data_IF_777486725681
#
_entry.id   IF_777486725681
#
_cell.length_a   1.000
_cell.length_b   1.000
_cell.length_c   1.000
_cell.angle_alpha   90.00
_cell.angle_beta   90.00
_cell.angle_gamma   90.00
#
_symmetry.space_group_name_H-M   'P 1'
#
loop_
_entity.id
_entity.type
_entity.pdbx_description
1 polymer ?
#
# COMPACT_ATOMS: atom_id res chain seq x y z
N UNK A 1 -8.09 17.78 -0.48
CA UNK A 1 -6.99 16.94 -0.11
C UNK A 1 -7.68 15.66 1.04
N UNK A 2 -7.45 14.75 0.46
CA UNK A 2 -7.65 13.42 1.74
C UNK A 2 -6.52 12.46 1.67
N UNK A 3 -6.23 12.50 2.72
CA UNK A 3 -4.89 11.27 3.50
C UNK A 3 -5.37 10.45 4.14
N UNK A 4 -4.34 9.43 3.85
CA UNK A 4 -4.06 7.82 4.34
C UNK A 4 -3.35 7.43 5.23
N UNK A 5 -2.79 7.26 6.34
CA UNK A 5 -1.91 6.43 6.66
C UNK A 5 -1.88 5.18 6.65
N UNK A 6 -1.01 4.05 6.60
CA UNK A 6 -1.22 2.40 6.33
C UNK A 6 -0.10 2.09 7.51
N UNK A 7 -0.40 1.72 8.44
CA UNK A 7 0.61 0.74 8.95
C UNK A 7 1.33 1.62 10.02
N UNK A 8 0.68 2.38 10.49
CA UNK A 8 1.08 3.48 11.62
C UNK A 8 1.02 2.53 13.11
N UNK A 9 2.02 2.56 13.99
CA UNK A 9 1.91 1.55 15.66
C UNK A 9 2.38 2.90 16.50
N UNK A 10 0.86 2.82 17.29
CA UNK A 10 0.60 3.63 18.38
C UNK A 10 2.05 4.03 19.35
N UNK A 11 2.63 3.31 19.44
CA UNK A 11 3.91 3.86 20.34
C UNK A 11 5.39 4.50 19.52
N UNK A 12 5.01 4.69 18.80
CA UNK A 12 5.38 5.82 17.93
C UNK A 12 5.45 7.07 17.50
N UNK A 13 3.72 7.08 17.96
CA UNK A 13 3.02 8.71 17.91
C UNK A 13 2.17 9.14 18.88
N UNK A 14 2.33 10.42 19.10
CA UNK A 14 1.51 10.65 20.31
C UNK A 14 0.26 10.72 20.14
N UNK A 15 -0.69 10.93 20.98
CA UNK A 15 -1.66 10.72 21.10
C UNK A 15 -2.38 12.25 20.56
N UNK A 16 -1.87 13.50 20.47
CA UNK A 16 -2.12 15.10 19.51
C UNK A 16 -1.71 14.59 18.33
N UNK A 17 -0.81 13.84 17.67
CA UNK A 17 -1.13 13.41 16.36
C UNK A 17 -1.91 12.38 16.00
N UNK A 18 -2.22 11.57 16.64
CA UNK A 18 -3.54 10.87 16.15
C UNK A 18 -5.14 11.81 16.25
N UNK A 19 -5.08 12.29 17.40
CA UNK A 19 -6.40 13.57 17.75
C UNK A 19 -6.34 14.44 16.07
N UNK A 20 -5.38 14.70 15.95
CA UNK A 20 -5.04 15.53 14.77
C UNK A 20 -5.54 14.98 13.46
N UNK A 21 -4.95 13.90 12.92
CA UNK A 21 -5.19 12.91 11.79
C UNK A 21 -7.32 12.55 11.85
N UNK A 22 -7.87 12.56 13.24
CA UNK A 22 -9.16 12.70 13.07
C UNK A 22 -9.85 14.13 12.92
N UNK A 23 -9.10 14.95 13.89
CA UNK A 23 -9.83 16.21 13.43
C UNK A 23 -10.02 16.54 11.85
N UNK A 24 -8.82 16.54 11.44
CA UNK A 24 -8.77 16.86 9.88
C UNK A 24 -9.47 15.44 8.83
N UNK A 25 -10.08 14.64 9.68
CA UNK A 25 -10.84 13.54 8.80
C UNK A 25 -10.14 12.69 7.71
N UNK A 26 -8.73 12.75 8.22
CA UNK A 26 -8.33 11.58 7.49
C UNK A 26 -7.61 10.25 8.19
N UNK A 27 -7.78 9.39 7.24
CA UNK A 27 -7.60 8.13 7.63
C UNK A 27 -6.88 7.24 8.12
N UNK A 28 -6.32 6.99 9.19
CA UNK A 28 -5.24 5.65 9.63
C UNK A 28 -5.45 4.45 10.10
N UNK A 29 -4.79 3.37 9.63
CA UNK A 29 -5.31 2.15 9.80
C UNK A 29 -3.54 1.65 10.81
N UNK A 30 -3.87 1.15 11.79
CA UNK A 30 -2.98 0.47 12.14
C UNK A 30 -2.27 -0.87 11.82
N UNK A 31 -0.86 -1.04 11.85
CA UNK A 31 -0.02 -2.16 11.41
C UNK A 31 -1.01 -3.31 11.47
N UNK A 32 -1.14 -3.45 12.38
CA UNK A 32 -1.46 -4.58 13.05
C UNK A 32 -2.86 -5.21 11.89
N UNK A 33 -3.70 -4.50 12.18
CA UNK A 33 -5.27 -4.42 11.20
C UNK A 33 -4.78 -5.01 9.60
N UNK A 34 -3.67 -4.41 9.19
CA UNK A 34 -3.48 -4.48 7.50
C UNK A 34 -3.09 -5.66 7.45
N UNK A 35 -1.69 -5.76 8.60
CA UNK A 35 -1.06 -7.21 8.37
C UNK A 35 -2.54 -8.39 8.38
N UNK A 36 -3.11 -8.18 9.18
CA UNK A 36 -3.66 -9.56 9.84
C UNK A 36 -4.99 -9.83 8.22
N UNK A 37 -4.96 -8.77 7.59
CA UNK A 37 -5.50 -8.51 5.96
C UNK A 37 -5.21 -7.95 4.85
N UNK A 38 -4.45 -8.35 4.71
CA UNK A 38 -3.56 -7.36 3.21
C UNK A 38 -4.63 -6.67 2.24
N UNK A 39 -5.27 -7.43 1.77
CA UNK A 39 -6.88 -6.88 1.08
C UNK A 39 -7.59 -5.44 1.13
N UNK A 40 -7.08 -5.83 2.56
CA UNK A 40 -7.59 -4.10 2.80
C UNK A 40 -7.25 -2.58 2.20
N UNK A 41 -5.82 -3.15 2.21
CA UNK A 41 -5.11 -1.89 1.29
C UNK A 41 -5.72 -1.85 -0.40
N UNK A 42 -6.23 -2.62 -1.08
CA UNK A 42 -6.68 -2.66 -2.49
C UNK A 42 -7.61 -1.37 -2.39
N UNK A 43 -8.79 -1.12 -1.20
CA UNK A 43 -9.70 -0.11 -2.16
C UNK A 43 -9.17 0.97 -1.65
N UNK A 44 -8.32 1.07 -0.46
CA UNK A 44 -7.64 2.15 -0.40
C UNK A 44 -7.11 3.03 -1.30
N UNK A 45 -6.48 2.30 -1.92
CA UNK A 45 -5.11 2.90 -3.48
C UNK A 45 -5.99 3.16 -4.34
N UNK A 46 -7.14 2.88 -4.50
CA UNK A 46 -8.41 3.29 -5.68
C UNK A 46 -8.56 4.79 -6.02
N UNK A 47 -8.65 5.36 -4.97
CA UNK A 47 -8.97 6.96 -4.66
C UNK A 47 -6.98 7.56 -4.83
N UNK A 48 -6.01 7.13 -4.42
CA UNK A 48 -5.03 7.51 -4.27
C UNK A 48 -4.36 7.91 -5.60
N UNK A 49 -3.91 9.20 -5.68
CA UNK A 49 -3.18 9.90 -7.00
C UNK A 49 -1.29 9.51 -6.60
N UNK A 50 -1.23 9.76 -5.34
CA UNK A 50 0.21 9.55 -4.84
C UNK A 50 0.18 8.74 -3.75
N UNK A 51 1.52 7.63 -3.76
CA UNK A 51 1.67 6.70 -2.90
C UNK A 51 2.78 7.03 -2.49
N UNK A 52 3.18 7.15 -1.02
CA UNK A 52 4.25 7.32 -0.53
C UNK A 52 4.69 6.31 0.26
N UNK A 53 5.85 5.14 0.31
CA UNK A 53 6.03 4.56 0.89
C UNK A 53 7.63 4.29 2.14
N UNK A 54 7.60 4.52 2.91
CA UNK A 54 8.63 4.78 4.28
C UNK A 54 9.42 3.77 4.65
N UNK A 55 10.92 3.01 4.00
CA UNK A 55 11.07 1.84 4.43
C UNK A 55 11.41 1.78 6.29
N UNK A 56 10.67 2.81 6.46
CA UNK A 56 11.13 2.57 7.95
C UNK A 56 9.47 1.64 8.78
N UNK A 57 8.87 1.59 8.07
CA UNK A 57 7.68 0.74 8.03
C UNK A 57 7.82 -0.72 7.90
N UNK A 58 8.59 -1.24 7.11
CA UNK A 58 9.23 -2.47 6.84
C UNK A 58 9.87 -3.11 8.41
N UNK A 59 9.81 -4.34 8.52
CA UNK A 59 10.46 -4.62 9.58
C UNK A 59 11.40 -5.16 9.48
N UNK A 60 12.87 -4.83 11.00
CA UNK A 60 14.19 -5.00 10.69
C UNK A 60 14.81 -6.08 10.28
N UNK A 61 13.57 -7.55 10.08
CA UNK A 61 14.37 -8.50 9.09
C UNK A 61 14.50 -8.97 7.89
N UNK A 62 13.68 -7.99 7.27
CA UNK A 62 13.99 -7.88 5.70
C UNK A 62 14.96 -6.65 5.17
N UNK A 63 15.35 -5.93 5.95
CA UNK A 63 16.24 -5.04 5.43
C UNK A 63 17.17 -5.34 6.44
N UNK A 64 18.41 -5.26 5.68
CA UNK A 64 19.68 -5.32 6.49
C UNK A 64 20.57 -4.33 7.55
N UNK A 65 21.11 -4.16 8.51
CA UNK A 65 21.89 -3.42 8.84
C UNK A 65 22.09 -1.93 9.62
N UNK A 66 20.29 -1.86 9.43
CA UNK A 66 20.63 -0.35 9.68
C UNK A 66 19.16 -0.59 11.04
N UNK A 67 19.98 0.00 12.33
CA UNK A 67 19.75 0.23 13.79
C UNK A 67 18.62 1.07 13.63
N UNK A 68 17.70 1.78 12.82
CA UNK A 68 16.51 2.51 12.48
C UNK A 68 15.40 1.46 12.24
N UNK A 69 15.39 0.52 12.14
CA UNK A 69 14.15 -0.36 11.63
C UNK A 69 13.69 -0.97 13.06
N UNK A 70 12.42 -0.98 13.22
CA UNK A 70 11.37 -1.39 13.95
C UNK A 70 11.63 -2.91 13.70
N UNK A 71 11.96 -4.45 14.58
CA UNK A 71 11.55 -5.52 14.51
C UNK A 71 9.94 -5.42 14.11
N UNK A 72 8.90 -4.59 14.68
CA UNK A 72 7.57 -5.27 14.05
C UNK A 72 7.46 -3.77 12.80
N UNK A 73 6.65 -4.62 11.97
CA UNK A 73 6.55 -3.79 10.83
C UNK A 73 5.97 -4.53 9.66
N UNK A 74 5.78 -4.44 8.54
CA UNK A 74 5.51 -5.04 6.88
C UNK A 74 6.71 -5.92 6.69
N UNK A 75 6.75 -7.28 6.37
CA UNK A 75 6.99 -8.17 5.79
C UNK A 75 7.48 -7.81 4.79
N UNK A 76 8.70 -8.43 3.84
CA UNK A 76 8.52 -8.10 2.44
C UNK A 76 7.33 -8.58 1.48
N UNK A 77 6.81 -9.63 1.70
CA UNK A 77 5.89 -10.08 0.65
C UNK A 77 4.76 -9.16 0.77
N UNK A 78 3.88 -8.61 2.40
CA UNK A 78 3.27 -7.22 2.77
C UNK A 78 3.41 -6.33 1.97
N UNK A 79 4.90 -5.86 2.16
CA UNK A 79 4.90 -4.46 0.98
C UNK A 79 5.08 -4.62 -0.24
N UNK A 80 5.53 -5.63 -0.74
CA UNK A 80 5.39 -5.92 -2.13
C UNK A 80 4.19 -5.96 -2.91
N UNK A 81 2.97 -6.65 -1.92
CA UNK A 81 1.59 -6.98 -2.19
C UNK A 81 0.70 -5.15 -1.79
N UNK A 82 1.50 -3.87 -1.60
CA UNK A 82 1.02 -3.14 -1.19
C UNK A 82 1.74 -2.36 -2.78
N UNK A 83 3.04 -2.20 -2.97
CA UNK A 83 3.36 -2.08 -4.17
C UNK A 83 2.49 -1.86 -5.11
N UNK A 84 2.01 -3.08 -5.49
CA UNK A 84 1.13 -4.12 -6.29
C UNK A 84 -0.08 -3.10 -6.43
N UNK A 85 -0.96 -3.02 -5.32
CA UNK A 85 -2.16 -2.40 -5.43
C UNK A 85 -1.88 -0.86 -5.80
N UNK A 86 -0.85 -0.37 -4.75
CA UNK A 86 -0.72 0.65 -5.50
C UNK A 86 -0.58 1.24 -7.23
N UNK A 87 -0.09 0.24 -7.84
CA UNK A 87 0.41 -0.06 -9.45
C UNK A 87 -1.15 -0.49 -10.24
N UNK A 88 -2.16 -1.11 -9.79
CA UNK A 88 -2.94 -1.62 -10.07
C UNK A 88 -4.14 -0.03 -10.18
N UNK A 89 -3.85 0.79 -9.28
CA UNK A 89 -4.74 2.14 -9.41
C UNK A 89 -4.77 2.84 -10.54
N UNK A 90 -5.76 3.15 -11.00
CA UNK A 90 -5.79 3.80 -12.32
C UNK A 90 -5.30 5.19 -12.25
N UNK A 91 -5.61 5.83 -10.50
CA UNK A 91 -5.50 7.16 -10.08
C UNK A 91 -3.88 7.04 -9.81
N UNK A 92 -3.23 6.24 -9.34
CA UNK A 92 -2.01 6.52 -9.02
C UNK A 92 -1.27 7.33 -9.76
N UNK A 93 -0.32 8.57 -9.78
CA UNK A 93 0.16 8.59 -11.01
C UNK A 93 2.00 8.92 -10.64
N UNK A 94 1.78 8.79 -9.43
CA UNK A 94 3.61 8.54 -8.85
C UNK A 94 3.23 7.41 -7.46
N UNK A 95 4.44 6.83 -7.66
CA UNK A 95 4.80 5.96 -6.52
C UNK A 95 6.42 6.41 -6.20
N UNK A 96 6.44 6.38 -4.74
CA UNK A 96 7.85 7.24 -3.85
C UNK A 96 8.44 6.21 -3.14
N UNK A 97 9.56 5.88 -3.07
CA UNK A 97 10.39 4.89 -1.78
C UNK A 97 10.93 5.90 -1.03
N UNK A 98 10.81 6.18 0.18
CA UNK A 98 11.92 6.84 0.99
C UNK A 98 12.61 6.07 1.81
N UNK A 99 13.53 6.93 2.50
CA UNK A 99 14.48 6.09 3.49
C UNK A 99 15.18 4.82 3.41
N UNK A 100 15.61 5.14 2.01
CA UNK A 100 16.59 3.79 1.42
C UNK A 100 17.98 4.37 1.59
N UNK A 101 18.76 3.37 2.64
CA UNK A 101 19.86 4.42 3.13
C UNK A 101 20.86 3.01 2.55
N UNK A 102 21.52 3.20 1.54
CA UNK A 102 22.56 2.44 0.37
C UNK A 102 23.48 2.32 1.29
N UNK A 103 24.25 0.80 1.88
CA UNK A 103 25.73 0.85 2.31
C UNK A 103 26.17 -0.74 0.95
N UNK A 104 27.59 -0.39 1.09
CA UNK A 104 28.16 -1.51 0.40
C UNK A 104 28.10 -2.93 0.70
N UNK A 105 27.23 -3.33 1.76
CA UNK A 105 26.86 -4.72 2.11
C UNK A 105 25.57 -4.59 2.44
N UNK A 106 24.59 -4.28 1.63
CA UNK A 106 23.21 -3.98 2.09
C UNK A 106 22.56 -4.75 0.68
N UNK A 107 22.68 -5.87 -0.06
CA UNK A 107 22.08 -6.57 -1.04
C UNK A 107 20.47 -6.59 -0.25
N UNK A 108 20.37 -7.28 0.56
CA UNK A 108 18.89 -7.29 1.08
C UNK A 108 17.77 -6.37 0.42
N UNK A 109 18.09 -4.96 1.10
CA UNK A 109 17.17 -3.84 1.07
C UNK A 109 17.03 -3.64 -0.14
N UNK A 110 18.15 -2.99 -1.19
CA UNK A 110 18.19 -2.99 -2.11
C UNK A 110 17.36 -4.21 -3.31
N UNK A 111 17.52 -5.23 -2.44
CA UNK A 111 16.65 -6.38 -3.91
C UNK A 111 14.72 -6.23 -3.44
N UNK A 112 14.68 -5.66 -2.20
CA UNK A 112 13.41 -5.11 -1.48
C UNK A 112 12.81 -4.20 -2.93
N UNK A 113 13.57 -3.21 -2.43
CA UNK A 113 13.05 -2.19 -3.38
C UNK A 113 13.01 -2.54 -4.89
N UNK A 114 13.83 -3.35 -4.81
CA UNK A 114 13.46 -3.71 -6.78
C UNK A 114 12.77 -4.58 -6.77
N UNK A 115 11.97 -5.33 -5.71
CA UNK A 115 10.98 -6.16 -6.15
C UNK A 115 9.64 -5.44 -5.94
N UNK A 116 9.68 -4.39 -4.71
CA UNK A 116 8.82 -3.60 -5.18
C UNK A 116 8.20 -2.73 -6.40
N UNK A 117 9.31 -1.83 -6.55
CA UNK A 117 9.05 -1.39 -8.34
C UNK A 117 8.62 -2.45 -9.04
N UNK A 118 9.29 -3.53 -9.24
CA UNK A 118 8.66 -4.83 -10.36
C UNK A 118 7.32 -4.96 -9.95
N UNK A 119 6.78 -4.91 -8.75
CA UNK A 119 5.58 -5.26 -8.39
C UNK A 119 4.72 -4.12 -8.27
N UNK A 120 5.08 -2.69 -8.75
CA UNK A 120 4.42 -1.51 -9.08
C UNK A 120 4.63 -1.79 -10.63
N UNK A 121 5.27 -1.91 -11.13
CA UNK A 121 5.20 -1.99 -12.68
C UNK A 121 4.01 -3.19 -12.98
N UNK A 122 4.39 -4.63 -12.58
CA UNK A 122 3.39 -5.25 -12.88
C UNK A 122 1.99 -5.14 -12.73
N UNK A 123 1.73 -4.45 -11.82
CA UNK A 123 0.39 -3.58 -11.50
C UNK A 123 -0.30 -2.94 -12.43
N UNK A 124 0.90 -1.63 -12.73
CA UNK A 124 0.39 -0.70 -13.68
C UNK A 124 0.26 -1.57 -15.11
N UNK A 125 0.53 -2.60 -15.40
CA UNK A 125 0.23 -3.48 -16.70
C UNK A 125 -0.82 -4.17 -16.39
N UNK A 126 -1.23 -4.73 -14.98
CA UNK A 126 -2.70 -4.90 -15.06
C UNK A 126 -3.75 -3.99 -14.94
N UNK A 127 -4.05 -2.41 -15.29
CA UNK A 127 -4.66 -1.53 -15.17
C UNK A 127 -5.80 -2.01 -16.07
N UNK A 128 -6.50 -1.81 -15.28
CA UNK A 128 -8.20 -1.69 -16.63
C UNK A 128 -8.31 -0.84 -17.17
N UNK A 129 -8.35 -0.38 -18.47
CA UNK A 129 -8.37 0.61 -19.67
C UNK A 129 -9.64 0.84 -19.06
N UNK A 130 -10.29 2.45 -18.65
CA UNK A 130 -11.46 2.78 -18.36
C UNK A 130 -12.31 3.27 -19.18
N UNK A 131 -11.80 2.77 -21.00
CA UNK A 131 -12.72 3.17 -21.92
C UNK A 131 -13.91 1.99 -21.91
N UNK A 132 -13.59 1.12 -21.28
CA UNK A 132 -14.71 -0.54 -21.74
C UNK A 132 -15.88 -0.48 -20.61
N UNK A 133 -16.70 0.92 -20.28
CA UNK A 133 -18.32 0.63 -19.66
C UNK A 133 -19.33 0.30 -20.51
N UNK A 134 -18.71 -0.19 -21.72
CA UNK A 134 -20.03 -0.52 -22.88
C UNK A 134 -19.89 -2.00 -23.17
N UNK A 135 -18.29 -2.64 -22.07
CA UNK A 135 -18.83 -3.61 -22.58
C UNK A 135 -19.83 -4.63 -22.07
N UNK A 136 -20.74 -5.29 -22.53
CA UNK A 136 -21.93 -6.33 -22.59
C UNK A 136 -21.47 -7.26 -21.39
N UNK A 137 -20.28 -7.55 -20.82
CA UNK A 137 -20.20 -8.65 -19.84
C UNK A 137 -19.70 -7.97 -18.53
N UNK A 138 -20.04 -6.49 -18.76
CA UNK A 138 -19.91 -5.53 -17.31
C UNK A 138 -21.65 -5.88 -16.65
N UNK A 139 -22.07 -5.73 -17.78
CA UNK A 139 -23.53 -5.78 -17.05
C UNK A 139 -24.15 -7.12 -16.76
N UNK A 140 -23.61 -7.98 -17.68
CA UNK A 140 -24.00 -9.41 -17.02
C UNK A 140 -23.83 -9.96 -15.73
N UNK A 141 -22.67 -9.25 -15.30
CA UNK A 141 -21.74 -9.91 -14.06
C UNK A 141 -22.90 -9.06 -13.11
N UNK A 142 -22.80 -7.77 -13.17
CA UNK A 142 -24.47 -7.01 -11.90
C UNK A 142 -25.42 -7.26 -12.18
N UNK A 143 -26.03 -8.38 -13.17
CA UNK A 143 -27.55 -9.29 -13.71
C UNK A 143 -27.38 -10.51 -12.61
N UNK A 144 -25.84 -11.22 -12.71
CA UNK A 144 -25.98 -12.71 -11.87
C UNK A 144 -25.67 -12.25 -9.80
N UNK A 145 -25.55 -10.86 -9.60
CA UNK A 145 -25.73 -10.59 -8.22
C UNK A 145 -27.28 -10.24 -7.84
N UNK A 146 -27.78 -9.61 -8.59
CA UNK A 146 -29.23 -9.18 -8.16
C UNK A 146 -30.21 -10.29 -8.56
N UNK A 147 -30.21 -11.15 -9.13
CA UNK A 147 -30.93 -12.67 -9.18
C UNK A 147 -30.52 -13.78 -7.96
N UNK A 148 -29.57 -13.40 -7.41
CA UNK A 148 -28.88 -14.08 -6.16
C UNK A 148 -29.73 -13.37 -4.95
N UNK A 149 -30.50 -12.63 -4.79
CA UNK A 149 -30.97 -11.26 -3.69
C UNK A 149 -32.34 -11.53 -4.08
N UNK A 150 -33.10 -12.50 -4.50
CA UNK A 150 -34.42 -12.81 -4.37
C UNK A 150 -35.15 -13.90 -3.78
#
# INVERSE_FOLDING_TARGET
FNYTTIGYQTYFNSQEEIDLIEKLYFEAYRLGEISGDINKVEPLMRDAHIVSVDLKSVRAAEVSENQKYSPNGFSGKEICAISRYAGISNKVSSFGIYEYHSSKNDNATSMLVAQMIWYFVEGVNCRVKDDDFSNENYFQKLNLFLHQSS
#
